data_IF_384492719255
#
_entry.id   IF_384492719255
#
_cell.length_a   1.000
_cell.length_b   1.000
_cell.length_c   1.000
_cell.angle_alpha   90.00
_cell.angle_beta   90.00
_cell.angle_gamma   90.00
#
_symmetry.space_group_name_H-M   'P 1'
#
loop_
_entity.id
_entity.type
_entity.pdbx_description
1 polymer ?
#
# COMPACT_ATOMS: atom_id res chain seq x y z
N UNK A 1 -16.82 -27.07 5.33
CA UNK A 1 -16.93 -26.59 4.14
C UNK A 1 -15.34 -27.64 3.13
N UNK A 2 -16.14 -28.14 2.33
CA UNK A 2 -14.81 -29.23 1.70
C UNK A 2 -13.96 -28.55 1.13
N UNK A 3 -12.95 -29.75 0.90
CA UNK A 3 -11.77 -29.08 0.20
C UNK A 3 -12.26 -29.37 -1.36
N UNK A 4 -12.79 -29.97 -1.78
CA UNK A 4 -13.43 -30.12 -3.49
C UNK A 4 -14.06 -28.71 -4.05
N UNK A 5 -14.78 -27.86 -3.44
CA UNK A 5 -14.91 -26.83 -3.22
C UNK A 5 -14.04 -25.65 -3.79
N UNK A 6 -12.74 -25.81 -2.91
CA UNK A 6 -11.50 -24.83 -3.29
C UNK A 6 -11.09 -24.98 -5.13
N UNK A 7 -11.18 -26.43 -5.42
CA UNK A 7 -10.37 -26.58 -6.75
C UNK A 7 -11.08 -26.88 -8.14
N UNK A 8 -12.90 -26.01 -7.70
CA UNK A 8 -13.84 -25.57 -8.60
C UNK A 8 -13.53 -23.99 -9.57
N UNK A 9 -13.06 -23.23 -8.85
CA UNK A 9 -12.58 -21.72 -9.02
C UNK A 9 -11.51 -21.47 -10.31
N UNK A 10 -11.84 -21.30 -11.51
CA UNK A 10 -10.86 -21.19 -12.74
C UNK A 10 -9.47 -19.99 -12.20
N UNK A 11 -8.84 -20.20 -12.76
CA UNK A 11 -7.13 -19.48 -12.05
C UNK A 11 -7.88 -18.17 -12.35
N UNK A 12 -7.35 -17.42 -11.79
CA UNK A 12 -7.90 -15.89 -11.65
C UNK A 12 -6.66 -15.25 -12.18
N UNK A 13 -6.82 -14.88 -13.42
CA UNK A 13 -6.23 -14.08 -14.70
C UNK A 13 -5.72 -12.87 -13.73
N UNK A 14 -4.11 -12.73 -13.64
CA UNK A 14 -3.32 -11.73 -13.11
C UNK A 14 -4.11 -10.30 -13.85
N UNK A 15 -4.41 -9.53 -12.87
CA UNK A 15 -4.97 -7.75 -13.29
C UNK A 15 -6.16 -8.14 -13.49
N UNK A 16 -7.57 -9.18 -13.29
CA UNK A 16 -9.21 -8.87 -13.23
C UNK A 16 -8.91 -8.04 -12.15
N UNK A 17 -9.11 -7.79 -10.69
CA UNK A 17 -9.11 -7.02 -9.59
C UNK A 17 -8.43 -5.71 -10.51
N UNK A 18 -7.60 -5.80 -10.66
CA UNK A 18 -6.93 -4.22 -11.06
C UNK A 18 -7.93 -3.78 -12.26
N UNK A 19 -8.53 -4.30 -13.57
CA UNK A 19 -9.73 -3.83 -14.73
C UNK A 19 -10.73 -3.61 -13.95
N UNK A 20 -11.29 -4.49 -12.66
CA UNK A 20 -12.82 -3.87 -12.45
C UNK A 20 -12.21 -2.72 -11.57
N UNK A 21 -11.74 -2.34 -10.97
CA UNK A 21 -11.60 -1.62 -10.19
C UNK A 21 -11.27 -0.17 -10.81
N UNK A 22 -10.64 -0.34 -12.11
CA UNK A 22 -10.71 0.85 -13.21
C UNK A 22 -11.93 1.40 -13.79
N UNK A 23 -12.43 0.53 -13.62
CA UNK A 23 -14.13 0.02 -14.43
C UNK A 23 -15.10 1.16 -13.69
N UNK A 24 -14.87 0.40 -12.19
CA UNK A 24 -16.02 1.37 -11.42
C UNK A 24 -15.41 3.20 -11.73
N UNK A 25 -13.90 3.01 -11.19
CA UNK A 25 -13.43 4.24 -11.21
C UNK A 25 -12.89 5.06 -12.87
N UNK A 26 -13.54 4.66 -13.59
CA UNK A 26 -13.87 5.11 -14.67
C UNK A 26 -15.61 5.82 -15.05
N UNK A 27 -16.45 4.66 -15.02
CA UNK A 27 -17.84 5.20 -14.94
C UNK A 27 -18.01 6.33 -13.66
N UNK A 28 -17.85 6.61 -12.68
CA UNK A 28 -17.56 7.47 -11.51
C UNK A 28 -16.98 8.56 -12.34
N UNK A 29 -15.75 8.63 -12.72
CA UNK A 29 -15.21 9.54 -13.45
C UNK A 29 -15.60 10.03 -14.42
N UNK A 30 -16.21 9.47 -15.36
CA UNK A 30 -17.16 9.99 -16.93
C UNK A 30 -18.42 10.29 -16.31
N UNK A 31 -19.01 9.97 -15.47
CA UNK A 31 -20.47 10.45 -15.54
C UNK A 31 -19.97 11.43 -14.66
N UNK A 32 -19.17 11.79 -13.44
CA UNK A 32 -19.18 13.16 -13.11
C UNK A 32 -18.43 14.54 -14.06
N UNK A 33 -17.37 14.14 -15.17
CA UNK A 33 -17.20 15.06 -16.22
C UNK A 33 -17.94 15.23 -17.22
N UNK A 34 -19.47 14.14 -17.34
CA UNK A 34 -19.92 14.65 -18.36
C UNK A 34 -21.16 16.07 -17.76
N UNK A 35 -21.26 16.26 -16.33
CA UNK A 35 -22.58 16.91 -16.12
C UNK A 35 -21.47 18.88 -16.63
N UNK A 36 -20.27 18.74 -15.88
CA UNK A 36 -19.56 20.15 -16.42
C UNK A 36 -18.99 20.25 -18.01
N UNK A 37 -18.84 19.20 -18.85
CA UNK A 37 -18.74 19.19 -20.54
C UNK A 37 -20.05 19.23 -20.99
N UNK A 38 -21.00 18.89 -20.71
CA UNK A 38 -22.23 19.41 -20.73
C UNK A 38 -23.17 20.52 -20.84
N UNK A 39 -23.30 20.83 -19.55
CA UNK A 39 -23.21 22.66 -19.13
C UNK A 39 -22.72 23.55 -20.54
N UNK A 40 -21.29 23.39 -20.56
CA UNK A 40 -20.63 24.35 -21.22
C UNK A 40 -20.89 24.31 -22.72
N UNK A 41 -20.65 22.86 -23.32
CA UNK A 41 -21.83 22.32 -24.97
C UNK A 41 -23.26 23.45 -24.78
N UNK A 42 -23.83 23.20 -23.88
CA UNK A 42 -25.38 24.04 -23.90
C UNK A 42 -25.16 25.35 -23.78
N UNK A 43 -24.15 25.84 -23.16
CA UNK A 43 -24.19 27.53 -23.08
C UNK A 43 -23.76 28.24 -24.52
N UNK A 44 -22.80 26.94 -25.37
CA UNK A 44 -21.88 27.62 -26.36
C UNK A 44 -23.23 27.71 -27.72
N UNK A 45 -24.01 26.81 -27.33
CA UNK A 45 -25.10 26.08 -28.60
C UNK A 45 -24.40 25.45 -29.54
N UNK A 46 -23.64 24.56 -28.69
CA UNK A 46 -22.88 22.82 -29.86
C UNK A 46 -24.21 22.39 -29.67
N UNK A 47 -23.81 21.80 -30.88
CA UNK A 47 -24.97 20.39 -31.96
C UNK A 47 -25.32 19.80 -31.01
N UNK A 48 -26.27 19.12 -31.00
CA UNK A 48 -26.98 18.02 -30.67
C UNK A 48 -26.41 16.58 -30.84
N UNK A 49 -25.70 16.66 -31.91
CA UNK A 49 -25.15 15.28 -32.25
C UNK A 49 -23.63 15.41 -30.98
N UNK A 50 -22.57 16.31 -30.70
CA UNK A 50 -21.71 16.53 -29.99
C UNK A 50 -22.14 16.18 -29.03
N UNK A 51 -23.33 16.20 -28.33
CA UNK A 51 -24.27 16.11 -26.49
C UNK A 51 -24.21 14.71 -26.67
N UNK A 52 -24.96 14.07 -28.01
CA UNK A 52 -24.62 12.36 -27.55
C UNK A 52 -23.71 11.83 -28.20
N UNK A 53 -22.44 12.24 -28.72
CA UNK A 53 -21.22 11.55 -28.68
C UNK A 53 -20.72 12.00 -27.02
N UNK A 54 -20.84 12.90 -26.40
CA UNK A 54 -20.36 12.99 -25.40
C UNK A 54 -21.04 11.92 -24.48
N UNK A 55 -22.41 11.78 -24.47
CA UNK A 55 -23.04 10.78 -23.74
C UNK A 55 -22.72 9.10 -23.86
N UNK A 56 -22.54 8.97 -25.09
CA UNK A 56 -21.69 7.77 -25.87
C UNK A 56 -20.15 7.79 -24.92
N UNK A 57 -19.92 8.56 -24.97
CA UNK A 57 -18.24 8.59 -24.16
C UNK A 57 -18.31 8.35 -22.78
N UNK A 58 -19.43 9.05 -22.39
CA UNK A 58 -20.03 8.21 -20.51
C UNK A 58 -20.40 7.46 -20.52
N UNK A 59 -21.34 7.52 -20.73
CA UNK A 59 -22.02 5.92 -20.56
C UNK A 59 -21.58 4.60 -21.36
N UNK A 60 -21.46 4.24 -22.54
CA UNK A 60 -21.37 3.36 -23.33
C UNK A 60 -19.62 2.68 -23.07
N UNK A 61 -18.64 4.00 -23.52
CA UNK A 61 -17.01 3.67 -23.42
C UNK A 61 -16.54 3.08 -22.21
N UNK A 62 -16.83 3.21 -20.72
CA UNK A 62 -16.89 2.61 -20.23
C UNK A 62 -16.76 1.14 -20.08
N UNK A 63 -18.03 0.74 -20.63
CA UNK A 63 -18.28 -0.52 -20.62
C UNK A 63 -17.81 -1.26 -21.57
N UNK A 64 -17.54 -0.71 -22.88
CA UNK A 64 -16.46 -1.06 -24.34
C UNK A 64 -14.98 -1.34 -23.74
N UNK A 65 -14.50 -0.82 -23.02
CA UNK A 65 -13.21 -0.59 -22.23
C UNK A 65 -12.84 -1.93 -21.61
N UNK A 66 -13.84 -1.58 -20.18
CA UNK A 66 -13.85 -3.02 -19.77
C UNK A 66 -14.16 -4.24 -20.21
N UNK A 67 -14.96 -4.44 -21.36
CA UNK A 67 -15.34 -6.01 -22.17
C UNK A 67 -13.58 -6.13 -22.77
N UNK A 68 -13.05 -5.36 -23.47
CA UNK A 68 -12.21 -5.30 -24.25
C UNK A 68 -10.76 -5.80 -23.13
N UNK A 69 -10.55 -5.29 -21.86
CA UNK A 69 -9.89 -5.47 -21.23
C UNK A 69 -10.06 -6.93 -20.73
N UNK A 70 -11.20 -6.95 -20.32
CA UNK A 70 -11.31 -8.71 -19.41
C UNK A 70 -11.21 -9.62 -20.88
N UNK A 71 -11.17 -9.57 -21.78
CA UNK A 71 -11.20 -10.55 -23.05
C UNK A 71 -10.26 -10.60 -23.44
N UNK A 72 -8.69 -9.57 -23.08
CA UNK A 72 -7.21 -9.50 -23.90
C UNK A 72 -6.67 -10.54 -23.16
N UNK A 73 -5.70 -10.74 -23.82
CA UNK A 73 -4.61 -11.78 -23.33
C UNK A 73 -3.82 -11.19 -22.20
N UNK A 74 -3.67 -10.21 -22.28
CA UNK A 74 -2.91 -9.27 -21.17
C UNK A 74 -4.11 -7.78 -20.78
N UNK A 75 -4.60 -8.01 -19.57
CA UNK A 75 -5.76 -7.16 -19.51
C UNK A 75 -4.93 -5.89 -18.63
N UNK A 76 -3.86 -6.12 -17.95
CA UNK A 76 -3.44 -4.86 -17.42
C UNK A 76 -3.02 -3.98 -18.46
N UNK A 77 -2.18 -4.57 -19.88
CA UNK A 77 -1.56 -3.48 -20.65
C UNK A 77 -3.03 -3.25 -21.46
N UNK A 78 -3.47 -3.65 -21.75
CA UNK A 78 -4.88 -3.57 -22.70
C UNK A 78 -5.61 -2.43 -21.80
N UNK A 79 -5.67 -2.11 -20.66
CA UNK A 79 -6.57 -1.48 -19.74
C UNK A 79 -5.65 -0.09 -19.36
N UNK A 80 -3.82 -0.46 -19.52
CA UNK A 80 -3.40 1.13 -19.80
C UNK A 80 -3.22 1.77 -21.28
N UNK A 81 -3.91 0.98 -22.06
CA UNK A 81 -3.90 1.76 -23.76
C UNK A 81 -5.68 2.08 -23.56
N UNK A 82 -6.44 1.51 -22.95
CA UNK A 82 -7.80 1.83 -22.44
C UNK A 82 -7.62 3.86 -21.86
N UNK A 83 -6.77 3.76 -20.70
CA UNK A 83 -6.56 5.07 -19.97
C UNK A 83 -5.92 5.77 -20.47
N UNK A 84 -5.22 5.95 -21.99
CA UNK A 84 -4.08 6.67 -22.97
C UNK A 84 -5.66 6.68 -23.77
N UNK A 85 -6.22 6.38 -24.41
CA UNK A 85 -7.31 6.65 -24.96
C UNK A 85 -8.52 7.60 -24.14
N UNK A 86 -9.20 7.28 -23.28
CA UNK A 86 -9.33 8.08 -21.80
C UNK A 86 -9.37 9.64 -21.86
N UNK A 87 -7.51 9.93 -22.18
CA UNK A 87 -6.85 11.01 -21.78
C UNK A 87 -6.77 11.65 -22.97
N UNK A 88 -6.66 10.92 -24.32
CA UNK A 88 -6.89 11.60 -26.15
C UNK A 88 -8.52 12.25 -25.56
N UNK A 89 -9.38 11.60 -25.26
CA UNK A 89 -10.95 12.22 -25.62
C UNK A 89 -11.08 13.09 -24.58
N UNK A 90 -10.36 13.09 -23.27
CA UNK A 90 -10.02 14.59 -22.22
C UNK A 90 -9.49 15.49 -23.30
N UNK A 91 -8.36 15.76 -24.02
CA UNK A 91 -8.16 16.39 -24.45
C UNK A 91 -9.25 17.08 -25.36
N UNK A 92 -9.68 16.24 -26.53
CA UNK A 92 -11.02 16.97 -27.04
C UNK A 92 -11.93 17.14 -27.24
N UNK A 93 -12.47 16.91 -25.89
CA UNK A 93 -13.55 17.67 -24.83
C UNK A 93 -12.90 18.73 -23.89
N UNK A 94 -11.69 19.29 -24.37
CA UNK A 94 -11.23 20.21 -23.75
C UNK A 94 -11.17 21.29 -24.55
N UNK A 95 -10.82 21.22 -25.78
CA UNK A 95 -10.90 21.62 -27.06
C UNK A 95 -12.54 21.81 -27.63
N UNK A 96 -13.44 21.10 -27.33
CA UNK A 96 -14.80 21.42 -27.53
C UNK A 96 -15.41 22.38 -26.97
N UNK A 97 -14.91 22.39 -25.88
CA UNK A 97 -15.15 23.43 -25.07
C UNK A 97 -14.74 24.84 -25.01
N UNK A 98 -13.72 24.88 -26.05
CA UNK A 98 -13.53 26.10 -26.43
C UNK A 98 -12.57 26.63 -25.02
N UNK A 99 -11.80 25.54 -24.53
CA UNK A 99 -10.53 25.69 -22.93
C UNK A 99 -10.96 26.42 -22.06
N UNK A 100 -12.93 26.41 -22.05
CA UNK A 100 -13.07 26.49 -20.54
C UNK A 100 -12.18 26.64 -19.57
N UNK A 101 -11.76 27.42 -18.59
CA UNK A 101 -10.91 27.25 -17.80
C UNK A 101 -11.51 26.00 -16.91
N UNK A 102 -12.48 26.45 -15.76
CA UNK A 102 -12.48 25.79 -14.42
C UNK A 102 -12.79 23.70 -15.21
N UNK A 103 -13.66 23.57 -15.71
CA UNK A 103 -13.81 21.98 -16.30
C UNK A 103 -12.85 21.85 -17.13
N UNK A 104 -11.78 22.16 -17.69
CA UNK A 104 -10.77 22.25 -18.52
C UNK A 104 -9.78 21.81 -17.99
N UNK A 105 -9.15 22.27 -16.39
CA UNK A 105 -7.97 21.87 -15.64
C UNK A 105 -8.48 21.19 -14.51
N UNK A 106 -10.16 21.01 -14.40
CA UNK A 106 -10.09 19.84 -13.23
C UNK A 106 -9.99 18.38 -14.44
N UNK A 107 -10.60 18.14 -15.49
CA UNK A 107 -10.87 17.14 -15.71
C UNK A 107 -9.21 16.90 -16.29
N UNK A 108 -8.32 17.50 -16.97
CA UNK A 108 -6.77 17.77 -17.35
C UNK A 108 -6.41 17.05 -15.84
N UNK A 109 -6.42 17.77 -14.85
CA UNK A 109 -6.06 17.10 -13.52
C UNK A 109 -6.61 15.71 -12.56
N UNK A 110 -7.58 15.35 -12.83
CA UNK A 110 -8.38 14.13 -12.71
C UNK A 110 -7.70 13.06 -13.22
N UNK A 111 -7.45 13.05 -14.70
CA UNK A 111 -6.96 12.50 -15.50
C UNK A 111 -5.58 12.08 -15.43
N UNK A 112 -5.12 13.35 -15.33
CA UNK A 112 -3.48 12.90 -15.18
C UNK A 112 -2.74 12.48 -13.85
N UNK A 113 -3.76 12.69 -12.75
CA UNK A 113 -3.33 12.02 -11.20
C UNK A 113 -3.93 10.28 -11.30
N UNK A 114 -5.29 10.37 -12.15
CA UNK A 114 -5.61 8.68 -11.85
C UNK A 114 -4.59 8.11 -12.51
N UNK A 115 -4.01 8.87 -13.78
CA UNK A 115 -3.25 7.95 -14.38
C UNK A 115 -1.13 7.62 -14.10
N UNK A 116 -1.49 8.42 -13.10
CA UNK A 116 0.02 8.09 -11.91
C UNK A 116 -0.08 8.07 -11.30
N UNK A 117 -1.45 7.57 -10.76
CA UNK A 117 -1.67 6.19 -9.77
C UNK A 117 -1.81 4.82 -10.09
N UNK A 118 -2.44 5.01 -11.72
CA UNK A 118 -2.58 3.41 -12.04
C UNK A 118 -1.38 3.13 -12.45
N UNK A 119 -0.59 3.33 -13.27
CA UNK A 119 0.98 2.62 -14.10
C UNK A 119 1.87 3.89 -13.79
N UNK A 120 2.10 4.59 -12.56
CA UNK A 120 3.49 5.74 -12.60
C UNK A 120 3.48 6.67 -13.63
N UNK A 121 4.61 7.27 -13.41
CA UNK A 121 5.06 8.25 -14.22
C UNK A 121 5.45 8.22 -15.65
N UNK A 122 5.43 6.67 -16.16
CA UNK A 122 5.52 6.60 -17.46
C UNK A 122 4.21 6.02 -18.50
N UNK A 123 2.89 5.96 -17.45
CA UNK A 123 1.62 5.70 -18.01
C UNK A 123 1.65 7.62 -18.52
N UNK A 124 1.59 8.49 -17.54
CA UNK A 124 1.34 9.68 -17.26
C UNK A 124 1.78 10.03 -18.14
N UNK A 125 3.20 10.45 -18.51
CA UNK A 125 3.42 11.07 -19.81
C UNK A 125 2.98 10.45 -20.99
N UNK A 126 2.40 9.11 -21.10
CA UNK A 126 1.92 8.57 -22.29
C UNK A 126 0.66 9.39 -22.50
N UNK A 127 -0.69 9.66 -21.14
CA UNK A 127 -1.48 9.78 -21.46
C UNK A 127 -1.15 11.46 -21.97
N UNK A 128 -0.33 12.24 -21.06
CA UNK A 128 -0.21 13.52 -21.16
C UNK A 128 0.22 13.92 -22.59
N UNK A 129 0.67 13.28 -23.33
CA UNK A 129 1.26 13.32 -24.60
C UNK A 129 0.03 13.15 -25.53
N UNK A 130 -0.72 12.21 -25.42
CA UNK A 130 -1.97 11.84 -26.10
C UNK A 130 -2.96 12.98 -25.94
N UNK A 131 -3.06 13.45 -25.11
CA UNK A 131 -4.53 14.18 -24.46
C UNK A 131 -3.90 15.37 -25.08
N UNK A 132 -2.57 16.20 -25.05
CA UNK A 132 -2.01 17.42 -25.23
C UNK A 132 -1.89 17.06 -27.05
N UNK A 133 -1.98 16.08 -27.59
CA UNK A 133 -1.91 16.17 -29.09
C UNK A 133 -3.16 16.00 -29.76
N UNK A 134 -3.98 15.31 -29.31
CA UNK A 134 -5.68 15.18 -29.54
C UNK A 134 -5.83 16.51 -29.16
N UNK A 135 -5.64 17.09 -27.98
CA UNK A 135 -6.36 18.47 -27.82
C UNK A 135 -5.46 19.35 -29.04
N UNK A 136 -4.22 19.29 -29.28
CA UNK A 136 -4.05 20.37 -30.54
C UNK A 136 -4.90 20.11 -31.87
N UNK A 137 -4.61 19.35 -32.42
CA UNK A 137 -5.44 18.60 -33.66
C UNK A 137 -6.73 19.50 -33.32
N UNK A 138 -7.27 18.81 -32.27
CA UNK A 138 -8.91 19.60 -32.13
C UNK A 138 -9.29 21.03 -32.20
N UNK A 139 -8.54 21.32 -31.46
CA UNK A 139 -8.38 23.00 -31.09
C UNK A 139 -8.12 23.83 -32.12
N UNK A 140 -7.08 23.17 -33.26
CA UNK A 140 -6.50 23.89 -34.32
C UNK A 140 -8.30 23.71 -35.53
N UNK A 141 -8.64 22.42 -35.43
CA UNK A 141 -9.84 22.22 -36.54
C UNK A 141 -11.18 23.46 -36.52
N UNK A 142 -11.11 23.67 -34.88
CA UNK A 142 -11.95 24.31 -34.26
C UNK A 142 -11.64 26.15 -34.28
N UNK A 143 -10.40 26.39 -35.07
CA UNK A 143 -10.11 27.79 -35.42
C UNK A 143 -9.24 28.71 -33.75
N UNK A 144 -8.86 27.69 -33.25
CA UNK A 144 -8.12 28.02 -31.70
C UNK A 144 -8.97 28.69 -30.89
N UNK A 145 -10.07 28.38 -30.81
CA UNK A 145 -11.63 29.12 -30.15
C UNK A 145 -11.06 28.99 -28.30
N UNK A 146 -10.90 30.40 -27.86
CA UNK A 146 -10.43 29.93 -26.55
C UNK A 146 -12.12 30.92 -25.74
N UNK A 147 -12.91 30.38 -25.42
CA UNK A 147 -13.83 31.02 -24.01
C UNK A 147 -13.48 30.95 -22.52
N UNK A 148 -13.01 31.98 -21.72
CA UNK A 148 -12.53 32.12 -20.56
C UNK A 148 -13.87 32.66 -19.75
N UNK A 149 -14.85 32.84 -19.87
CA UNK A 149 -16.04 32.98 -19.03
C UNK A 149 -16.35 31.46 -18.78
N UNK A 150 -16.77 31.78 -17.08
CA UNK A 150 -17.34 30.69 -16.64
C UNK A 150 -18.74 31.44 -15.91
N UNK A 151 -19.47 30.86 -16.72
CA UNK A 151 -20.91 31.14 -16.36
C UNK A 151 -21.11 30.56 -14.50
N UNK A 152 -21.90 30.50 -14.32
CA UNK A 152 -22.63 30.28 -12.57
C UNK A 152 -23.24 28.72 -12.72
N UNK A 153 -24.08 28.35 -13.53
CA UNK A 153 -24.14 27.49 -14.20
C UNK A 153 -23.08 26.29 -14.36
N UNK A 154 -22.04 26.54 -15.29
CA UNK A 154 -20.73 25.43 -15.18
C UNK A 154 -19.81 25.34 -14.23
N UNK A 155 -20.03 26.61 -13.38
CA UNK A 155 -19.43 26.54 -12.24
C UNK A 155 -19.99 25.89 -10.62
N UNK A 156 -21.56 25.69 -10.64
CA UNK A 156 -21.98 24.58 -10.27
C UNK A 156 -22.15 23.35 -10.39
N UNK A 157 -21.77 23.15 -11.92
CA UNK A 157 -21.84 21.68 -12.43
C UNK A 157 -20.56 21.43 -12.11
N UNK A 158 -19.68 22.30 -12.17
CA UNK A 158 -17.98 21.47 -11.82
C UNK A 158 -17.99 21.16 -9.99
N UNK A 159 -18.19 22.34 -9.30
CA UNK A 159 -18.03 21.77 -7.85
C UNK A 159 -18.07 21.04 -7.02
N UNK A 160 -19.42 20.00 -7.32
CA UNK A 160 -19.60 18.61 -7.23
C UNK A 160 -18.71 17.66 -7.57
N UNK A 161 -18.18 17.71 -8.51
CA UNK A 161 -17.04 17.08 -9.06
C UNK A 161 -15.91 17.30 -8.70
N UNK A 162 -15.19 18.14 -8.02
CA UNK A 162 -13.92 18.67 -7.61
C UNK A 162 -14.09 18.20 -5.74
N UNK A 163 -15.28 18.30 -5.22
CA UNK A 163 -15.24 17.53 -4.06
C UNK A 163 -15.20 16.55 -3.71
N UNK A 164 -16.43 15.65 -4.54
CA UNK A 164 -16.33 14.31 -4.96
C UNK A 164 -14.79 13.54 -5.04
N UNK A 165 -13.64 14.15 -6.02
CA UNK A 165 -12.92 14.10 -6.36
C UNK A 165 -12.04 14.06 -5.06
N UNK A 166 -11.89 14.91 -4.78
CA UNK A 166 -11.24 15.36 -3.52
C UNK A 166 -11.06 14.42 -2.10
N UNK A 167 -12.45 14.22 -1.66
CA UNK A 167 -12.79 13.28 -0.75
C UNK A 167 -12.53 11.52 -1.95
N UNK A 168 -12.75 11.59 -2.39
CA UNK A 168 -12.41 9.91 -3.36
C UNK A 168 -10.71 10.03 -3.04
N UNK A 169 -9.88 10.97 -3.42
CA UNK A 169 -8.46 10.80 -3.34
C UNK A 169 -8.34 10.48 -1.94
N UNK A 170 -8.78 11.52 -0.82
CA UNK A 170 -8.27 11.44 0.54
C UNK A 170 -8.70 9.97 0.89
N UNK A 171 -9.54 9.41 0.80
CA UNK A 171 -10.03 8.05 0.98
C UNK A 171 -8.89 6.74 0.84
N UNK A 172 -8.47 7.32 -0.56
CA UNK A 172 -7.47 6.64 -1.16
C UNK A 172 -6.50 6.37 -0.52
N UNK A 173 -5.91 7.71 -0.28
CA UNK A 173 -4.60 8.41 0.17
C UNK A 173 -4.60 7.73 1.63
N UNK A 174 -5.09 8.08 2.23
CA UNK A 174 -5.29 7.24 3.54
C UNK A 174 -5.50 5.49 3.84
N UNK A 175 -5.88 5.48 2.76
CA UNK A 175 -6.47 3.69 2.77
C UNK A 175 -4.50 3.03 2.56
N UNK A 176 -4.31 3.88 1.69
CA UNK A 176 -2.33 3.07 1.32
C UNK A 176 -1.90 3.69 2.04
N UNK A 177 -2.03 4.76 3.07
CA UNK A 177 -1.28 4.96 3.92
C UNK A 177 -1.25 4.01 5.23
N UNK A 178 -2.40 3.71 5.47
CA UNK A 178 -2.46 2.75 6.39
C UNK A 178 -2.23 1.53 6.31
N UNK A 179 -2.01 0.99 4.69
CA UNK A 179 -1.78 -0.64 4.18
C UNK A 179 -0.03 -0.69 4.51
N UNK A 180 0.94 0.40 4.09
CA UNK A 180 2.02 0.81 4.40
C UNK A 180 2.44 0.59 5.84
N UNK A 181 1.76 1.50 6.51
CA UNK A 181 2.34 1.36 7.97
C UNK A 181 1.91 -0.01 8.56
N UNK A 182 1.19 -0.79 8.34
CA UNK A 182 1.01 -2.34 8.61
C UNK A 182 1.76 -3.44 8.29
N UNK A 183 2.39 -3.16 7.23
CA UNK A 183 3.23 -3.87 6.35
C UNK A 183 4.98 -3.51 7.00
N UNK A 184 5.14 -2.15 6.83
CA UNK A 184 6.26 -1.29 7.56
C UNK A 184 6.48 -2.10 8.87
N UNK A 185 5.44 -2.14 10.01
CA UNK A 185 5.19 -3.09 11.44
C UNK A 185 5.31 -4.51 11.15
N UNK A 186 4.90 -4.77 10.17
CA UNK A 186 5.18 -6.47 9.95
C UNK A 186 6.59 -6.68 9.70
N UNK A 187 7.38 -5.95 8.68
CA UNK A 187 8.74 -6.15 8.50
C UNK A 187 9.46 -6.04 9.66
N UNK A 188 9.15 -4.98 10.39
CA UNK A 188 10.42 -4.94 11.47
C UNK A 188 9.74 -5.60 12.49
N UNK A 189 8.81 -6.67 12.60
CA UNK A 189 9.06 -7.47 13.61
C UNK A 189 9.57 -8.38 12.98
N UNK A 190 9.76 -8.91 12.07
CA UNK A 190 10.41 -9.89 11.75
C UNK A 190 11.94 -9.12 11.48
N UNK A 191 12.44 -8.26 11.21
CA UNK A 191 13.36 -7.97 11.67
C UNK A 191 14.00 -7.58 13.01
N UNK A 192 13.40 -7.94 14.07
CA UNK A 192 13.36 -7.61 14.90
C UNK A 192 13.39 -8.94 16.14
N UNK A 193 13.00 -10.29 15.59
CA UNK A 193 12.96 -11.76 16.04
C UNK A 193 14.01 -12.37 15.47
N UNK A 194 14.36 -13.61 16.27
CA UNK A 194 15.68 -14.64 15.71
C UNK A 194 14.46 -15.38 15.06
N UNK A 195 15.05 -15.41 13.58
CA UNK A 195 14.09 -16.09 13.10
C UNK A 195 13.33 -18.10 13.11
N UNK A 196 14.84 -18.75 13.90
CA UNK A 196 15.05 -19.81 14.65
C UNK A 196 13.90 -19.99 16.16
N UNK A 197 13.97 -18.98 16.98
CA UNK A 197 13.82 -19.05 17.96
C UNK A 197 12.77 -18.75 18.53
N UNK A 198 12.01 -17.80 17.91
CA UNK A 198 10.84 -16.72 18.26
C UNK A 198 11.11 -15.78 19.63
N UNK A 199 12.14 -15.50 19.69
CA UNK A 199 12.84 -14.96 20.67
C UNK A 199 13.21 -13.26 19.87
N UNK A 200 13.79 -12.11 20.75
CA UNK A 200 14.71 -10.91 20.50
C UNK A 200 15.62 -11.41 19.83
N UNK A 201 15.94 -10.83 18.71
CA UNK A 201 17.32 -10.36 17.97
C UNK A 201 18.36 -9.70 18.89
N UNK A 202 19.68 -9.32 18.74
CA UNK A 202 20.34 -7.96 19.01
C UNK A 202 19.82 -6.99 18.93
N UNK A 203 19.07 -6.37 17.50
CA UNK A 203 18.72 -5.25 17.61
C UNK A 203 17.34 -5.03 18.25
N UNK A 204 16.18 -6.10 18.70
CA UNK A 204 15.34 -5.75 19.36
C UNK A 204 15.99 -5.46 20.91
N UNK A 205 16.95 -6.38 21.67
CA UNK A 205 17.71 -6.17 22.53
C UNK A 205 17.97 -4.32 22.76
N UNK A 206 19.08 -4.07 21.95
CA UNK A 206 19.09 -2.98 22.13
C UNK A 206 18.15 -1.58 22.26
N UNK A 207 17.08 -2.02 20.71
CA UNK A 207 16.28 -0.76 21.43
C UNK A 207 15.36 -1.00 22.86
N UNK A 208 15.44 -1.97 23.12
CA UNK A 208 14.69 -2.40 24.60
C UNK A 208 15.94 -1.81 25.67
N UNK A 209 16.60 -1.84 25.84
CA UNK A 209 17.82 -1.46 26.55
C UNK A 209 18.04 0.10 26.68
N UNK A 210 17.85 0.71 25.51
CA UNK A 210 17.50 1.80 25.44
C UNK A 210 16.80 2.32 25.75
N UNK A 211 15.56 1.83 25.82
CA UNK A 211 14.37 2.62 26.15
C UNK A 211 14.31 2.24 27.90
N UNK A 212 15.00 0.89 28.14
CA UNK A 212 15.11 0.97 29.78
C UNK A 212 16.07 2.06 30.59
N UNK A 213 17.15 2.25 29.82
CA UNK A 213 18.23 3.32 30.32
C UNK A 213 17.63 4.33 30.38
N UNK A 214 16.32 5.32 29.36
CA UNK A 214 15.84 6.25 29.61
C UNK A 214 14.52 6.31 30.91
N UNK A 215 14.13 5.03 30.98
CA UNK A 215 13.09 4.99 32.54
C UNK A 215 13.99 5.14 33.54
N UNK A 216 14.74 4.33 33.33
CA UNK A 216 15.78 4.48 34.87
C UNK A 216 15.95 5.93 35.34
N UNK A 217 17.14 6.46 34.30
CA UNK A 217 16.95 8.16 34.28
C UNK A 217 15.60 8.77 35.11
N UNK A 218 14.44 8.39 34.97
CA UNK A 218 13.35 9.21 35.28
C UNK A 218 12.80 8.61 37.01
N UNK A 219 12.84 7.00 36.99
CA UNK A 219 12.41 6.54 38.18
C UNK A 219 13.21 6.21 39.33
N UNK A 220 14.48 6.13 39.12
CA UNK A 220 15.79 5.96 39.85
C UNK A 220 15.32 4.16 39.86
N UNK A 221 14.56 3.65 39.59
CA UNK A 221 14.75 1.71 39.75
C UNK A 221 15.82 1.36 39.17
N UNK A 222 15.95 -0.17 39.78
CA UNK A 222 16.73 -0.83 39.31
C UNK A 222 16.52 -1.85 38.26
N UNK A 223 17.66 -2.51 36.83
CA UNK A 223 17.17 -3.42 36.14
C UNK A 223 18.46 -4.35 35.86
N UNK A 224 18.26 -5.24 35.61
CA UNK A 224 18.96 -6.12 35.53
C UNK A 224 19.71 -6.68 34.06
N UNK A 225 20.72 -6.99 33.13
CA UNK A 225 21.11 -7.70 32.78
C UNK A 225 21.39 -9.07 32.48
N UNK A 226 21.81 -10.22 32.25
CA UNK A 226 21.91 -11.43 32.24
C UNK A 226 22.18 -12.01 31.07
N UNK A 227 23.99 -12.23 31.13
CA UNK A 227 24.27 -13.15 29.96
C UNK A 227 24.53 -14.96 30.03
N UNK A 228 23.78 -15.42 29.10
CA UNK A 228 23.63 -16.89 29.21
C UNK A 228 24.78 -17.01 27.72
N UNK A 229 25.46 -18.06 28.21
CA UNK A 229 26.38 -19.04 27.28
C UNK A 229 26.37 -20.40 27.26
N UNK A 230 26.02 -21.46 26.29
CA UNK A 230 26.02 -22.74 26.06
C UNK A 230 27.36 -23.56 26.20
N UNK A 231 27.86 -24.03 26.96
CA UNK A 231 29.12 -24.73 26.96
C UNK A 231 28.99 -25.67 25.99
N UNK A 232 30.03 -25.76 25.32
CA UNK A 232 30.79 -26.65 24.09
C UNK A 232 29.39 -26.69 22.76
N UNK A 233 28.70 -25.69 22.65
CA UNK A 233 27.99 -25.60 21.78
C UNK A 233 28.69 -26.06 20.37
N UNK A 234 29.69 -25.94 20.27
CA UNK A 234 30.38 -26.20 19.11
C UNK A 234 30.49 -27.28 18.91
N UNK A 235 31.22 -28.28 19.92
CA UNK A 235 31.62 -29.83 20.20
C UNK A 235 29.92 -30.29 19.56
N UNK A 236 28.94 -29.97 19.86
CA UNK A 236 27.71 -30.57 20.12
C UNK A 236 27.54 -30.29 18.55
N UNK A 237 27.30 -28.86 17.48
CA UNK A 237 27.39 -29.14 16.53
C UNK A 237 28.29 -30.21 15.55
N UNK A 238 29.45 -30.35 16.09
CA UNK A 238 30.84 -31.21 15.23
C UNK A 238 30.69 -32.52 15.74
N UNK A 239 29.75 -32.72 16.34
CA UNK A 239 29.48 -34.12 16.98
C UNK A 239 28.33 -34.76 16.13
N UNK A 240 27.00 -33.95 15.97
CA UNK A 240 25.80 -34.08 16.01
C UNK A 240 25.21 -33.53 15.07
N UNK A 241 25.86 -33.22 14.26
CA UNK A 241 25.22 -31.83 12.90
C UNK A 241 24.56 -30.83 14.02
N UNK A 242 24.24 -29.61 12.82
CA UNK A 242 23.47 -28.49 12.97
C UNK A 242 22.11 -28.32 13.27
N UNK A 243 21.16 -29.51 13.05
CA UNK A 243 19.89 -29.74 13.11
C UNK A 243 20.06 -30.19 15.04
N UNK A 244 20.79 -30.93 15.54
CA UNK A 244 20.88 -31.26 16.69
C UNK A 244 21.53 -29.86 17.04
N UNK A 245 22.02 -28.76 17.05
CA UNK A 245 22.66 -27.74 17.74
C UNK A 245 21.39 -26.81 17.60
N UNK A 246 20.66 -26.63 16.29
CA UNK A 246 19.22 -26.09 16.08
C UNK A 246 18.49 -26.22 17.47
N UNK A 247 17.94 -27.70 17.62
CA UNK A 247 16.91 -27.90 18.99
C UNK A 247 17.83 -27.37 19.59
N UNK A 248 18.73 -27.66 20.24
CA UNK A 248 19.13 -27.13 21.38
C UNK A 248 19.18 -25.79 21.79
N UNK A 249 19.55 -25.24 20.87
CA UNK A 249 19.41 -23.52 21.13
C UNK A 249 17.72 -23.60 21.34
N UNK A 250 16.58 -24.04 20.78
CA UNK A 250 14.60 -24.16 20.40
C UNK A 250 14.68 -24.90 21.89
N UNK A 251 15.33 -25.31 22.20
CA UNK A 251 14.86 -25.37 24.05
C UNK A 251 15.30 -25.04 24.89
N UNK A 252 17.08 -23.81 24.87
CA UNK A 252 17.11 -23.17 25.88
C UNK A 252 16.34 -22.16 25.59
N UNK A 253 15.66 -21.44 24.36
CA UNK A 253 14.63 -20.56 24.33
C UNK A 253 13.59 -20.56 24.97
N UNK A 254 13.13 -21.99 24.71
CA UNK A 254 11.93 -22.52 25.53
C UNK A 254 11.88 -22.49 26.98
N UNK A 255 12.83 -22.71 27.31
CA UNK A 255 13.46 -22.57 28.95
C UNK A 255 13.67 -20.72 29.05
N UNK A 256 13.67 -20.34 28.48
CA UNK A 256 13.81 -18.79 28.96
C UNK A 256 12.54 -17.72 28.82
N UNK A 257 11.44 -18.49 28.07
CA UNK A 257 10.17 -17.85 28.07
C UNK A 257 9.46 -18.44 29.06
N UNK A 258 9.96 -19.81 29.38
CA UNK A 258 9.18 -20.30 30.23
C UNK A 258 9.23 -19.57 31.98
N UNK A 259 10.58 -19.53 32.12
CA UNK A 259 11.78 -18.75 33.24
C UNK A 259 11.19 -16.80 32.91
N UNK A 260 11.04 -16.50 32.33
CA UNK A 260 10.97 -14.71 32.24
C UNK A 260 9.52 -14.52 32.35
N UNK A 261 9.39 -13.41 32.58
CA UNK A 261 8.07 -12.92 33.26
C UNK A 261 7.58 -12.14 31.25
N UNK A 262 6.14 -11.64 31.66
CA UNK A 262 5.96 -10.76 30.31
C UNK A 262 6.93 -9.24 29.68
N UNK A 263 7.47 -8.38 30.43
CA UNK A 263 8.24 -7.58 30.74
C UNK A 263 9.70 -8.08 30.50
N UNK A 264 10.06 -9.27 30.87
CA UNK A 264 11.20 -9.31 30.42
C UNK A 264 11.43 -9.81 28.65
N UNK A 265 12.93 -9.70 28.56
CA UNK A 265 13.32 -9.73 26.92
C UNK A 265 14.05 -10.79 27.08
N UNK A 266 13.84 -12.08 26.83
CA UNK A 266 14.63 -13.11 26.32
C UNK A 266 15.25 -12.49 24.99
N UNK A 267 16.61 -12.84 24.27
CA UNK A 267 17.03 -12.67 23.17
C UNK A 267 18.15 -13.09 22.71
N UNK A 268 18.71 -13.06 21.63
CA UNK A 268 19.72 -13.86 21.40
C UNK A 268 20.46 -13.00 20.42
N UNK A 269 22.15 -13.06 20.76
CA UNK A 269 23.11 -12.18 20.55
C UNK A 269 23.48 -12.52 19.11
N UNK A 270 23.32 -13.88 19.19
CA UNK A 270 24.66 -14.92 17.84
C UNK A 270 24.70 -16.07 18.23
N UNK A 271 25.17 -17.07 16.99
CA UNK A 271 26.12 -18.25 17.88
C UNK A 271 24.78 -18.80 19.01
N UNK A 272 25.58 -18.93 20.07
CA UNK A 272 25.32 -19.50 21.54
C UNK A 272 25.04 -18.72 22.54
N UNK A 273 24.96 -17.10 22.45
CA UNK A 273 25.02 -16.59 23.19
C UNK A 273 23.51 -15.96 23.50
N UNK A 274 23.13 -16.24 24.31
CA UNK A 274 21.66 -15.09 24.94
C UNK A 274 22.10 -14.08 25.88
N UNK A 275 20.88 -12.95 26.16
CA UNK A 275 21.00 -12.35 26.84
C UNK A 275 19.50 -12.37 27.61
N UNK A 276 19.13 -12.02 28.68
CA UNK A 276 17.76 -11.77 29.38
C UNK A 276 17.98 -10.21 29.75
N UNK A 277 17.02 -9.17 29.34
CA UNK A 277 17.17 -8.16 29.88
C UNK A 277 15.95 -8.23 31.06
N UNK A 278 16.07 -8.14 32.39
CA UNK A 278 15.08 -7.73 33.75
C UNK A 278 15.10 -6.28 34.01
N UNK A 279 13.42 -5.91 33.48
CA UNK A 279 13.06 -4.09 33.73
C UNK A 279 12.76 -4.49 35.48
N UNK A 280 13.36 -3.37 35.60
CA UNK A 280 12.36 -3.07 37.37
C UNK A 280 12.76 -4.44 38.28
N UNK A 281 14.12 -4.97 38.33
CA UNK A 281 14.50 -5.76 39.13
C UNK A 281 16.13 -5.78 39.86
N UNK A 282 16.00 -5.75 40.69
CA UNK A 282 17.34 -5.84 41.56
C UNK A 282 18.24 -6.87 41.61
N UNK A 283 19.19 -7.03 41.75
CA UNK A 283 20.44 -8.23 41.41
C UNK A 283 19.76 -9.61 42.67
N UNK A 284 19.49 -9.34 43.70
CA UNK A 284 18.89 -10.45 44.54
C UNK A 284 17.76 -10.94 43.63
N UNK A 285 16.82 -10.28 43.01
CA UNK A 285 15.75 -10.84 42.49
C UNK A 285 16.39 -11.76 40.88
N UNK A 286 17.10 -11.13 40.03
CA UNK A 286 18.23 -11.31 39.24
C UNK A 286 18.34 -12.87 39.10
N UNK A 287 19.01 -13.13 40.12
CA UNK A 287 20.30 -13.95 40.43
C UNK A 287 18.92 -15.53 40.83
N UNK A 288 17.79 -14.83 41.70
CA UNK A 288 16.48 -15.98 41.30
C UNK A 288 16.18 -16.29 40.31
N UNK A 289 16.14 -15.64 39.23
CA UNK A 289 15.81 -15.79 38.01
C UNK A 289 16.62 -16.83 37.04
N UNK A 290 18.23 -16.45 37.47
CA UNK A 290 18.94 -17.02 36.68
C UNK A 290 19.06 -18.79 37.32
N UNK A 291 19.17 -18.49 38.73
CA UNK A 291 18.37 -20.08 39.44
C UNK A 291 17.95 -21.11 38.95
N UNK A 292 16.73 -20.47 38.58
CA UNK A 292 15.30 -20.99 37.79
C UNK A 292 15.70 -21.36 36.68
N UNK A 293 16.64 -20.77 35.83
CA UNK A 293 16.74 -21.27 34.62
C UNK A 293 17.87 -22.29 34.43
N UNK A 294 18.97 -21.98 35.17
CA UNK A 294 19.55 -23.31 35.49
C UNK A 294 19.08 -24.79 35.74
N UNK A 295 18.06 -24.35 36.86
CA UNK A 295 17.19 -25.70 37.42
C UNK A 295 16.52 -26.29 36.33
N UNK A 296 15.94 -25.42 35.49
CA UNK A 296 15.28 -25.79 34.05
C UNK A 296 16.11 -26.24 32.87
N UNK A 297 16.96 -26.16 32.80
CA UNK A 297 18.19 -26.44 31.79
C UNK A 297 18.79 -27.71 32.21
N UNK A 298 18.61 -28.27 33.68
CA UNK A 298 19.28 -29.41 34.60
C UNK A 298 18.51 -30.41 34.35
N UNK A 299 17.08 -30.19 34.48
CA UNK A 299 15.82 -31.55 34.00
C UNK A 299 15.66 -31.36 32.91
N UNK A 300 16.10 -31.07 31.62
CA UNK A 300 16.09 -31.11 30.46
C UNK A 300 17.51 -32.02 29.94
N UNK A 301 18.11 -32.37 30.60
CA UNK A 301 19.47 -33.23 30.10
C UNK A 301 19.32 -34.80 29.87
#
# INVERSE_FOLDING_TARGET
MNAADKLSRPPRVPGSRFVKRVYLMRILGTFLCFVPILSVLIEQNRSIWLMCLLALNAFIWPTLAWYRARNSAMPLVTEHQNLVLDAGAGGFWIAMMAVNPLPSVVIATIMLTDRLSAGGVTLMRKAAITMVGVFLVTWLTQGMAVDMYVSQRTMFATLPLIAIYLLALSILTDSIALRLRIKSRELERIAMMDPLLDIANRRLLEKRIDHELNKLRQTCRESALMFIDIDNFKDVNDRFGHKVGDALLAAVSQILHLSTRPNDTPARLGGDEFVVLLPDTTLEEAQVVARRIMDAAAMKK
#
